data_IF_845352865496
#
_entry.id   IF_845352865496
#
_cell.length_a   1.000
_cell.length_b   1.000
_cell.length_c   1.000
_cell.angle_alpha   90.00
_cell.angle_beta   90.00
_cell.angle_gamma   90.00
#
_symmetry.space_group_name_H-M   'P 1'
#
loop_
_entity.id
_entity.type
_entity.pdbx_description
1 polymer ?
#
# COMPACT_ATOMS: atom_id res chain seq x y z
N UNK A 1 19.72 -1.44 -45.35
CA UNK A 1 21.37 -1.14 -44.73
C UNK A 1 21.16 -0.09 -43.46
N UNK A 2 21.47 -0.36 -42.37
CA UNK A 2 21.37 -0.31 -40.91
C UNK A 2 22.92 0.13 -40.47
N UNK A 3 23.32 1.11 -40.25
CA UNK A 3 24.81 1.83 -39.86
C UNK A 3 24.75 1.28 -38.47
N UNK A 4 26.28 0.66 -38.95
CA UNK A 4 26.91 -0.12 -37.47
C UNK A 4 27.41 1.04 -36.66
N UNK A 5 26.73 1.58 -35.29
CA UNK A 5 27.27 2.48 -34.49
C UNK A 5 29.14 2.27 -33.80
N UNK A 6 29.64 2.79 -34.26
CA UNK A 6 31.38 2.51 -33.39
C UNK A 6 31.04 2.69 -32.26
N UNK A 7 30.92 1.53 -31.17
CA UNK A 7 31.26 2.76 -29.45
C UNK A 7 32.55 1.37 -29.20
N UNK A 8 33.41 0.84 -30.10
CA UNK A 8 34.97 0.50 -30.21
C UNK A 8 36.11 1.30 -30.36
N UNK A 9 36.50 2.60 -30.64
CA UNK A 9 37.08 3.10 -30.86
C UNK A 9 37.61 4.26 -29.36
N UNK A 10 36.92 4.33 -28.24
CA UNK A 10 37.48 5.17 -27.43
C UNK A 10 38.67 4.23 -26.27
N UNK A 11 39.35 3.50 -26.59
CA UNK A 11 39.84 2.59 -25.11
C UNK A 11 42.02 2.82 -25.77
N UNK A 12 41.64 4.00 -26.85
CA UNK A 12 43.22 3.80 -26.99
C UNK A 12 44.16 5.01 -26.66
N UNK A 13 43.74 5.63 -25.80
CA UNK A 13 45.50 6.95 -25.47
C UNK A 13 44.96 7.05 -23.70
N UNK A 14 46.22 6.37 -22.84
CA UNK A 14 46.55 6.88 -21.49
C UNK A 14 47.78 6.15 -21.36
N UNK A 15 49.13 6.84 -21.63
CA UNK A 15 50.15 6.11 -21.38
C UNK A 15 50.58 6.18 -19.72
N UNK A 16 50.99 5.52 -19.30
CA UNK A 16 51.16 5.04 -18.14
C UNK A 16 51.54 3.55 -17.59
N UNK A 17 52.52 2.62 -17.85
CA UNK A 17 52.64 1.26 -17.54
C UNK A 17 52.74 1.23 -15.87
N UNK A 18 51.92 -0.26 -15.58
CA UNK A 18 51.72 -0.77 -14.44
C UNK A 18 52.22 -1.75 -14.95
N UNK A 19 52.83 -2.79 -15.14
CA UNK A 19 53.42 -4.09 -15.28
C UNK A 19 53.01 -5.03 -13.87
N UNK A 20 51.89 -6.56 -13.99
CA UNK A 20 52.03 -7.04 -13.30
C UNK A 20 50.89 -7.28 -12.51
N UNK A 21 49.99 -8.52 -12.72
CA UNK A 21 48.81 -8.60 -12.17
C UNK A 21 47.56 -9.12 -12.47
N UNK A 22 47.45 -8.63 -13.91
CA UNK A 22 46.17 -8.79 -14.77
C UNK A 22 45.77 -9.85 -15.38
N UNK A 23 46.36 -10.83 -15.26
CA UNK A 23 46.47 -12.43 -15.91
C UNK A 23 45.10 -13.15 -14.93
N UNK A 24 44.95 -12.85 -14.02
CA UNK A 24 44.46 -13.79 -12.79
C UNK A 24 42.75 -13.69 -12.81
N UNK A 25 42.03 -12.40 -13.21
CA UNK A 25 41.30 -11.57 -13.23
C UNK A 25 40.41 -11.69 -14.72
N UNK A 26 40.78 -12.02 -15.86
CA UNK A 26 40.75 -12.33 -16.76
C UNK A 26 39.77 -13.95 -17.40
N UNK A 27 40.93 -14.41 -16.70
CA UNK A 27 40.46 -16.26 -16.82
C UNK A 27 38.82 -16.06 -15.74
N UNK A 28 38.79 -15.55 -15.05
CA UNK A 28 37.59 -16.23 -14.14
C UNK A 28 36.15 -15.71 -14.59
N UNK A 29 36.59 -14.38 -15.70
CA UNK A 29 35.78 -13.91 -16.00
C UNK A 29 35.45 -14.60 -17.73
N UNK A 30 36.11 -14.75 -18.01
CA UNK A 30 35.85 -15.61 -19.05
C UNK A 30 35.27 -17.01 -19.11
N UNK A 31 35.46 -18.16 -17.90
CA UNK A 31 34.76 -19.08 -17.81
C UNK A 31 33.36 -18.69 -17.75
N UNK A 32 32.91 -17.66 -16.90
CA UNK A 32 31.40 -17.42 -16.18
C UNK A 32 31.09 -16.81 -17.48
N UNK A 33 31.41 -16.40 -19.00
CA UNK A 33 30.50 -15.95 -20.04
C UNK A 33 30.23 -16.95 -21.06
N UNK A 34 31.40 -18.11 -20.90
CA UNK A 34 31.07 -19.23 -21.65
C UNK A 34 29.97 -20.41 -21.30
N UNK A 35 29.97 -20.55 -20.09
CA UNK A 35 28.88 -21.00 -18.90
C UNK A 35 27.46 -20.32 -19.34
N UNK A 36 26.83 -18.83 -19.31
CA UNK A 36 25.97 -18.43 -19.36
C UNK A 36 25.89 -18.39 -21.16
N UNK A 37 26.87 -18.65 -21.59
CA UNK A 37 26.13 -18.43 -23.17
C UNK A 37 25.92 -20.28 -23.64
N UNK A 38 26.45 -21.01 -23.11
CA UNK A 38 25.76 -22.37 -23.30
C UNK A 38 24.55 -22.97 -22.64
N UNK A 39 24.31 -21.93 -21.63
CA UNK A 39 22.74 -22.46 -20.95
C UNK A 39 21.47 -21.62 -21.74
N UNK A 40 22.34 -20.25 -22.30
CA UNK A 40 21.53 -19.43 -23.78
C UNK A 40 21.33 -20.58 -24.91
N UNK A 41 22.24 -21.05 -25.31
CA UNK A 41 22.64 -21.84 -26.56
C UNK A 41 21.28 -23.33 -26.36
N UNK A 42 21.23 -23.84 -25.02
CA UNK A 42 20.40 -25.15 -24.88
C UNK A 42 19.18 -24.41 -24.84
N UNK A 43 18.52 -23.27 -24.24
CA UNK A 43 17.67 -22.72 -24.37
C UNK A 43 16.85 -22.61 -25.94
N UNK A 44 18.14 -21.94 -26.82
CA UNK A 44 17.42 -21.56 -28.19
C UNK A 44 17.47 -22.59 -29.04
N UNK A 45 18.32 -23.93 -29.18
CA UNK A 45 18.19 -25.38 -29.41
C UNK A 45 17.19 -26.30 -28.88
N UNK A 46 16.61 -26.13 -27.70
CA UNK A 46 14.92 -26.34 -27.29
C UNK A 46 14.11 -26.22 -27.71
N UNK A 47 14.04 -24.58 -27.58
CA UNK A 47 12.80 -23.72 -28.39
C UNK A 47 13.02 -24.36 -30.60
N UNK A 48 13.90 -24.37 -30.42
CA UNK A 48 14.14 -24.55 -32.54
C UNK A 48 13.67 -26.36 -32.76
N UNK A 49 13.99 -27.17 -31.56
CA UNK A 49 13.88 -28.29 -31.77
C UNK A 49 11.86 -28.67 -31.28
N UNK A 50 11.38 -27.61 -30.81
CA UNK A 50 10.07 -27.89 -30.38
C UNK A 50 9.36 -26.99 -31.62
N UNK A 51 9.90 -26.20 -32.31
CA UNK A 51 9.15 -25.50 -33.80
C UNK A 51 9.70 -26.18 -34.59
N UNK A 52 10.23 -27.59 -34.47
CA UNK A 52 9.88 -27.98 -36.15
C UNK A 52 9.51 -29.63 -36.20
N UNK A 53 8.61 -29.48 -35.10
CA UNK A 53 7.60 -31.15 -34.78
C UNK A 53 6.02 -30.69 -34.98
N UNK A 54 5.60 -29.50 -34.93
CA UNK A 54 4.44 -29.03 -34.86
C UNK A 54 3.80 -28.16 -36.18
N UNK A 55 5.03 -28.41 -37.51
CA UNK A 55 3.99 -27.98 -38.41
C UNK A 55 2.88 -28.47 -39.11
N UNK A 56 1.68 -28.15 -38.13
CA UNK A 56 0.11 -28.46 -38.75
C UNK A 56 -0.68 -27.72 -37.95
N UNK A 57 -1.17 -26.82 -38.61
CA UNK A 57 -2.21 -25.84 -38.42
C UNK A 57 -2.01 -24.38 -37.49
N UNK A 58 -1.27 -23.26 -37.89
CA UNK A 58 -1.60 -22.13 -36.76
C UNK A 58 -3.10 -22.07 -37.02
N UNK A 59 -3.51 -21.91 -36.03
CA UNK A 59 -5.17 -21.13 -36.02
C UNK A 59 -4.66 -20.41 -35.67
N UNK A 60 -5.26 -18.73 -37.03
CA UNK A 60 -5.15 -17.53 -36.57
C UNK A 60 -5.35 -17.09 -35.04
N UNK A 61 -4.51 -16.03 -34.92
CA UNK A 61 -4.12 -15.37 -33.34
C UNK A 61 -5.70 -14.70 -33.70
N UNK A 62 -6.12 -15.30 -33.07
CA UNK A 62 -7.93 -14.36 -32.93
C UNK A 62 -7.70 -13.23 -31.96
N UNK A 63 -7.66 -12.11 -32.19
CA UNK A 63 -7.42 -10.80 -31.57
C UNK A 63 -7.84 -11.27 -29.96
N UNK A 64 -7.21 -11.29 -28.62
CA UNK A 64 -7.51 -11.41 -27.85
C UNK A 64 -8.74 -10.42 -27.32
N UNK A 65 -9.73 -11.56 -27.26
CA UNK A 65 -11.28 -10.68 -27.19
C UNK A 65 -11.57 -11.32 -25.15
N UNK A 66 -11.19 -9.85 -24.79
CA UNK A 66 -11.28 -10.19 -23.61
C UNK A 66 -12.89 -10.09 -22.78
N UNK A 67 -13.47 -11.20 -22.60
CA UNK A 67 -14.45 -11.32 -21.79
C UNK A 67 -15.00 -10.92 -20.71
N UNK A 68 -15.76 -10.31 -20.31
CA UNK A 68 -16.17 -9.66 -19.03
C UNK A 68 -16.66 -11.06 -17.91
N UNK A 69 -17.39 -11.52 -18.48
CA UNK A 69 -17.77 -13.00 -17.65
C UNK A 69 -16.64 -13.67 -17.22
N UNK A 70 -16.14 -13.98 -18.13
CA UNK A 70 -13.95 -14.31 -17.85
C UNK A 70 -13.72 -13.68 -16.58
N UNK A 71 -13.96 -12.67 -16.23
CA UNK A 71 -12.94 -11.58 -15.58
C UNK A 71 -13.67 -12.12 -14.37
N UNK A 72 -14.71 -11.58 -14.45
CA UNK A 72 -15.61 -11.91 -13.23
C UNK A 72 -15.43 -13.51 -12.46
N UNK A 73 -15.18 -14.19 -13.21
CA UNK A 73 -14.84 -15.61 -12.55
C UNK A 73 -13.45 -15.24 -12.45
N UNK A 74 -12.35 -14.90 -13.09
CA UNK A 74 -11.05 -15.12 -12.45
C UNK A 74 -11.01 -14.27 -11.16
N UNK A 75 -11.60 -12.88 -11.07
CA UNK A 75 -11.64 -12.80 -9.77
C UNK A 75 -12.19 -12.68 -8.70
N UNK A 76 -13.39 -13.72 -8.69
CA UNK A 76 -13.79 -14.60 -8.00
C UNK A 76 -13.00 -15.82 -7.29
N UNK A 77 -12.57 -16.18 -8.17
CA UNK A 77 -11.16 -17.51 -8.07
C UNK A 77 -10.06 -16.96 -7.16
N UNK A 78 -9.85 -15.77 -7.58
CA UNK A 78 -8.34 -15.38 -6.54
C UNK A 78 -9.04 -14.81 -5.49
N UNK A 79 -10.33 -14.60 -5.19
CA UNK A 79 -10.54 -13.99 -4.02
C UNK A 79 -11.33 -15.28 -3.12
N UNK A 80 -11.23 -16.45 -3.57
CA UNK A 80 -11.82 -17.25 -2.66
C UNK A 80 -10.98 -18.44 -2.43
N UNK A 81 -9.98 -18.39 -3.68
CA UNK A 81 -9.00 -19.67 -3.57
C UNK A 81 -8.84 -20.77 -3.94
N UNK A 82 -10.43 -20.40 -4.48
CA UNK A 82 -10.57 -21.96 -5.01
C UNK A 82 -11.80 -21.88 -6.31
N UNK A 83 -11.91 -22.64 -7.23
CA UNK A 83 -12.91 -22.81 -8.38
C UNK A 83 -14.22 -23.43 -7.99
N UNK A 84 -14.15 -24.57 -7.30
CA UNK A 84 -15.75 -25.10 -6.63
C UNK A 84 -16.09 -23.82 -5.58
N UNK A 85 -15.52 -23.16 -4.44
CA UNK A 85 -15.86 -22.28 -3.95
C UNK A 85 -16.72 -20.38 -4.49
N UNK A 86 -15.46 -20.58 -6.03
CA UNK A 86 -16.17 -19.69 -6.94
C UNK A 86 -16.84 -19.76 -7.62
N UNK A 87 -17.43 -20.78 -7.51
CA UNK A 87 -18.79 -21.58 -8.98
C UNK A 87 -20.04 -21.28 -7.89
N UNK A 88 -19.75 -21.65 -6.71
CA UNK A 88 -21.26 -21.69 -5.55
C UNK A 88 -21.51 -20.03 -5.56
N UNK A 89 -20.13 -19.23 -5.23
CA UNK A 89 -20.35 -17.77 -5.20
C UNK A 89 -21.09 -16.83 -6.48
N UNK A 90 -21.03 -17.49 -7.63
CA UNK A 90 -21.26 -16.71 -8.53
C UNK A 90 -22.96 -17.96 -9.25
N UNK A 91 -23.72 -18.94 -8.80
CA UNK A 91 -24.30 -19.46 -8.84
C UNK A 91 -24.51 -20.03 -10.17
N UNK A 92 -22.93 -20.56 -10.60
CA UNK A 92 -22.51 -21.18 -12.40
C UNK A 92 -22.01 -22.63 -11.92
N UNK A 93 -21.88 -23.69 -12.42
CA UNK A 93 -21.28 -25.07 -13.06
C UNK A 93 -19.80 -24.80 -12.66
N UNK A 94 -19.13 -25.50 -11.67
CA UNK A 94 -17.87 -25.82 -11.79
C UNK A 94 -16.80 -25.92 -13.18
N UNK A 95 -17.79 -26.82 -14.29
CA UNK A 95 -16.71 -26.65 -15.53
C UNK A 95 -16.42 -25.63 -16.71
N UNK A 96 -17.53 -24.54 -15.94
CA UNK A 96 -17.85 -23.16 -16.78
C UNK A 96 -16.58 -22.34 -16.44
N UNK A 97 -16.70 -22.02 -14.95
CA UNK A 97 -15.59 -21.05 -14.30
C UNK A 97 -14.21 -22.15 -14.66
N UNK A 98 -14.07 -23.40 -14.74
CA UNK A 98 -12.68 -23.89 -14.86
C UNK A 98 -12.22 -23.64 -16.85
N UNK A 99 -13.04 -23.66 -17.29
CA UNK A 99 -12.90 -23.32 -19.01
C UNK A 99 -12.99 -22.23 -19.15
N UNK A 100 -13.53 -20.99 -18.45
CA UNK A 100 -13.33 -19.87 -18.58
C UNK A 100 -11.82 -19.04 -18.19
N UNK A 101 -11.25 -19.76 -17.11
CA UNK A 101 -9.88 -19.76 -16.89
C UNK A 101 -9.33 -20.11 -17.92
N UNK A 102 -9.04 -21.15 -18.46
CA UNK A 102 -8.63 -22.03 -19.44
C UNK A 102 -8.37 -21.26 -20.45
N UNK A 103 -9.78 -20.40 -21.35
CA UNK A 103 -9.28 -19.88 -22.35
C UNK A 103 -9.18 -18.20 -21.91
N UNK A 104 -9.35 -18.00 -20.87
CA UNK A 104 -8.51 -16.88 -20.50
C UNK A 104 -6.93 -16.97 -20.25
N UNK A 105 -6.21 -17.51 -19.77
CA UNK A 105 -4.92 -17.71 -19.81
C UNK A 105 -4.39 -18.08 -21.37
N UNK A 106 -5.55 -18.89 -22.57
CA UNK A 106 -4.73 -19.33 -23.40
C UNK A 106 -4.86 -17.94 -24.37
N UNK A 107 -5.75 -16.91 -23.80
CA UNK A 107 -5.96 -15.54 -25.04
C UNK A 107 -5.01 -14.99 -24.15
N UNK A 108 -4.43 -14.60 -23.16
CA UNK A 108 -3.18 -14.20 -22.48
C UNK A 108 -2.02 -14.56 -23.26
N UNK A 109 -2.01 -15.59 -22.76
CA UNK A 109 -0.91 -16.34 -23.21
C UNK A 109 -0.06 -16.54 -21.81
N UNK A 110 -0.73 -16.13 -20.82
CA UNK A 110 -0.04 -16.64 -19.58
C UNK A 110 -0.64 -17.51 -18.80
N UNK A 111 0.21 -17.74 -17.57
CA UNK A 111 -0.74 -18.70 -16.52
C UNK A 111 -1.07 -17.70 -15.13
N UNK A 112 -2.66 -17.55 -15.01
CA UNK A 112 -3.05 -16.51 -14.13
C UNK A 112 -2.64 -17.44 -12.71
N UNK A 113 -3.04 -18.58 -12.39
CA UNK A 113 -3.14 -19.41 -11.13
C UNK A 113 -2.13 -20.76 -10.97
N UNK A 114 -1.80 -21.12 -10.52
CA UNK A 114 -0.80 -22.39 -9.70
C UNK A 114 -1.88 -23.13 -8.77
N UNK A 115 -1.91 -24.53 -9.07
CA UNK A 115 -2.48 -25.50 -8.28
C UNK A 115 -1.67 -25.69 -7.07
N UNK A 116 -2.04 -25.05 -5.72
CA UNK A 116 -1.21 -25.77 -4.63
C UNK A 116 -1.64 -26.85 -3.82
N UNK A 117 -1.46 -27.31 -2.74
CA UNK A 117 -2.39 -28.24 -1.97
C UNK A 117 -2.93 -27.22 -0.98
N UNK A 118 -3.04 -25.60 -0.93
CA UNK A 118 -3.58 -25.25 0.27
C UNK A 118 -4.59 -24.70 -0.99
N UNK A 119 -4.93 -24.49 -2.43
CA UNK A 119 -5.83 -23.72 -3.06
C UNK A 119 -4.92 -23.50 -4.57
N UNK A 120 -6.08 -22.54 -4.73
CA UNK A 120 -5.52 -21.74 -6.01
C UNK A 120 -4.92 -20.32 -5.94
N UNK A 121 -3.81 -20.35 -6.11
CA UNK A 121 -2.60 -19.11 -5.93
C UNK A 121 -2.30 -18.22 -6.53
N UNK A 122 -2.20 -17.23 -7.15
CA UNK A 122 -2.13 -15.97 -8.29
C UNK A 122 -0.70 -16.46 -8.52
N UNK A 123 -0.45 -16.36 -9.87
CA UNK A 123 1.03 -16.05 -10.21
C UNK A 123 1.48 -14.42 -10.16
N UNK A 124 3.07 -14.21 -10.36
CA UNK A 124 3.17 -13.03 -10.41
C UNK A 124 2.83 -12.51 -11.56
N UNK A 125 2.35 -12.76 -12.78
CA UNK A 125 1.73 -12.83 -13.94
C UNK A 125 -0.34 -12.11 -13.57
N UNK A 126 -0.66 -13.14 -12.80
CA UNK A 126 -1.50 -13.41 -12.32
C UNK A 126 -2.30 -12.20 -11.53
N UNK A 127 -1.58 -11.93 -10.49
CA UNK A 127 -1.46 -10.73 -9.72
C UNK A 127 -1.58 -9.54 -10.44
N UNK A 128 -0.26 -9.18 -11.16
CA UNK A 128 -1.17 -7.99 -12.34
C UNK A 128 -2.25 -7.81 -13.07
N UNK A 129 -2.68 -8.67 -13.26
CA UNK A 129 -3.33 -8.97 -14.11
C UNK A 129 -4.70 -8.69 -13.10
N UNK A 130 -4.71 -8.59 -12.14
CA UNK A 130 -6.41 -9.34 -11.21
C UNK A 130 -6.29 -7.89 -11.04
N UNK A 131 -5.49 -6.67 -10.76
CA UNK A 131 -5.10 -5.82 -10.73
C UNK A 131 -6.12 -4.52 -11.81
N UNK A 132 -5.76 -5.24 -13.24
CA UNK A 132 -6.66 -4.26 -14.48
C UNK A 132 -7.75 -5.05 -14.37
N UNK A 133 -7.81 -6.10 -14.35
CA UNK A 133 -9.29 -7.06 -14.28
C UNK A 133 -10.08 -6.43 -13.54
N UNK A 134 -10.36 -6.18 -12.32
CA UNK A 134 -10.72 -5.03 -11.21
C UNK A 134 -11.19 -3.95 -11.57
N UNK A 135 -10.41 -3.07 -12.29
CA UNK A 135 -10.56 -2.32 -13.03
C UNK A 135 -11.13 -2.16 -13.72
N UNK A 136 -11.32 -2.65 -14.95
CA UNK A 136 -12.52 -3.17 -16.20
C UNK A 136 -13.60 -3.18 -15.21
N UNK A 137 -13.79 -4.15 -14.68
CA UNK A 137 -14.95 -4.91 -13.93
C UNK A 137 -15.86 -3.58 -12.93
N UNK A 138 -14.69 -2.85 -12.05
CA UNK A 138 -15.71 -1.62 -11.59
C UNK A 138 -16.07 -0.22 -12.44
N UNK A 139 -15.04 -0.38 -13.72
CA UNK A 139 -15.94 0.59 -14.65
C UNK A 139 -16.94 0.23 -15.33
N UNK A 140 -17.22 -1.01 -15.45
CA UNK A 140 -18.53 -1.69 -16.00
C UNK A 140 -19.69 -1.89 -15.09
N UNK A 141 -19.28 -2.07 -13.99
CA UNK A 141 -19.82 -1.79 -12.83
C UNK A 141 -20.55 0.18 -12.82
N UNK A 142 -19.42 0.89 -12.82
CA UNK A 142 -19.79 2.28 -12.68
C UNK A 142 -21.19 2.27 -13.95
N UNK A 143 -21.17 2.12 -15.27
CA UNK A 143 -21.15 2.59 -16.38
C UNK A 143 -22.71 1.74 -16.39
N UNK A 144 -22.73 0.44 -16.10
CA UNK A 144 -24.21 -0.21 -15.62
C UNK A 144 -24.96 0.50 -14.49
N UNK A 145 -24.40 1.15 -13.43
CA UNK A 145 -24.91 1.65 -12.62
C UNK A 145 -25.90 3.17 -12.91
N UNK A 146 -25.15 3.64 -13.32
CA UNK A 146 -24.94 4.66 -14.27
C UNK A 146 -26.74 4.80 -15.25
N UNK A 147 -26.71 4.09 -16.15
CA UNK A 147 -27.49 3.67 -16.97
C UNK A 147 -28.88 2.57 -16.21
N UNK A 148 -28.37 2.38 -15.23
CA UNK A 148 -30.16 1.81 -14.31
C UNK A 148 -30.99 2.23 -13.60
N UNK A 149 -30.23 3.36 -13.27
CA UNK A 149 -30.76 4.30 -11.91
C UNK A 149 -31.32 5.54 -12.43
N UNK A 150 -31.06 6.09 -12.98
CA UNK A 150 -31.11 7.53 -13.72
C UNK A 150 -29.90 8.75 -12.99
N UNK A 151 -30.78 9.83 -13.37
CA UNK A 151 -30.05 10.68 -12.26
C UNK A 151 -29.83 11.02 -10.76
N UNK A 152 -30.28 10.13 -10.14
CA UNK A 152 -30.47 9.76 -8.70
C UNK A 152 -29.26 8.76 -8.35
N UNK A 153 -27.67 9.23 -8.92
CA UNK A 153 -27.01 8.52 -8.11
C UNK A 153 -26.37 8.64 -6.82
N UNK A 154 -26.50 7.70 -5.67
CA UNK A 154 -25.97 7.74 -4.43
C UNK A 154 -24.31 7.90 -5.04
N UNK A 155 -23.72 8.65 -4.46
CA UNK A 155 -22.18 9.51 -4.34
C UNK A 155 -21.58 8.31 -3.23
N UNK A 156 -20.65 7.48 -3.51
CA UNK A 156 -19.22 7.17 -2.89
C UNK A 156 -18.40 8.10 -2.29
N UNK A 157 -18.06 7.95 -1.74
CA UNK A 157 -16.90 8.54 -0.83
C UNK A 157 -15.65 7.70 0.20
N UNK A 158 -15.03 6.77 -0.55
CA UNK A 158 -14.38 6.19 0.90
C UNK A 158 -12.53 6.62 1.37
N UNK A 159 -12.50 6.71 2.26
CA UNK A 159 -11.00 6.84 2.42
C UNK A 159 -10.24 6.03 3.40
N UNK A 160 -9.10 5.62 3.48
CA UNK A 160 -8.30 4.60 4.47
C UNK A 160 -7.57 5.77 5.07
N UNK A 161 -7.05 6.03 6.23
CA UNK A 161 -6.30 6.61 7.02
C UNK A 161 -5.48 6.28 8.28
N UNK A 162 -4.60 6.52 8.97
CA UNK A 162 -4.18 6.82 10.02
C UNK A 162 -5.03 6.97 11.15
N UNK A 163 -4.48 6.47 12.42
CA UNK A 163 -5.24 6.69 13.61
C UNK A 163 -4.36 8.36 13.53
N UNK A 164 -5.00 9.53 13.42
CA UNK A 164 -5.11 10.84 13.74
C UNK A 164 -6.15 11.85 14.50
N UNK A 165 -6.06 12.47 14.90
CA UNK A 165 -6.91 13.45 15.65
C UNK A 165 -6.90 14.75 14.47
N UNK A 166 -6.44 15.17 14.04
CA UNK A 166 -6.34 16.24 13.17
C UNK A 166 -7.35 15.49 11.68
N UNK A 167 -6.93 14.34 11.42
CA UNK A 167 -7.18 13.98 10.37
C UNK A 167 -8.94 13.84 10.83
N UNK A 168 -9.29 12.64 11.96
CA UNK A 168 -10.57 12.89 12.37
C UNK A 168 -11.46 14.36 12.12
N UNK A 169 -10.59 15.12 12.40
CA UNK A 169 -11.39 16.37 12.56
C UNK A 169 -11.41 17.41 11.36
N UNK A 170 -10.66 16.99 10.52
CA UNK A 170 -11.20 17.01 9.06
C UNK A 170 -11.83 16.60 8.43
N UNK A 171 -12.08 15.30 8.77
CA UNK A 171 -13.29 14.50 8.34
C UNK A 171 -14.49 14.77 8.65
N UNK A 172 -14.55 15.55 9.87
CA UNK A 172 -15.87 16.24 10.97
C UNK A 172 -16.19 17.43 10.14
N UNK A 173 -15.21 18.14 9.75
CA UNK A 173 -15.43 19.53 8.72
C UNK A 173 -15.94 18.95 7.44
N UNK A 174 -14.94 18.13 6.78
CA UNK A 174 -15.81 17.78 5.41
C UNK A 174 -17.71 17.06 5.49
N UNK A 175 -17.59 16.31 6.75
CA UNK A 175 -19.32 16.02 6.56
C UNK A 175 -20.13 17.25 6.66
N UNK A 176 -19.81 17.85 7.78
CA UNK A 176 -20.48 19.39 7.99
C UNK A 176 -20.88 20.27 6.20
N UNK A 177 -19.99 19.69 5.08
CA UNK A 177 -20.31 20.41 4.11
C UNK A 177 -20.69 19.70 3.25
N UNK A 178 -21.21 18.49 3.24
CA UNK A 178 -21.90 17.34 2.16
C UNK A 178 -23.34 18.06 2.09
N UNK A 179 -23.71 18.29 0.49
CA UNK A 179 -25.20 18.31 -0.22
C UNK A 179 -26.06 17.93 0.93
N UNK A 180 -27.04 18.40 1.33
CA UNK A 180 -27.99 17.92 1.95
C UNK A 180 -29.15 16.99 1.19
N UNK A 181 -29.33 17.42 0.00
CA UNK A 181 -30.41 17.07 -0.98
C UNK A 181 -29.49 15.80 -1.49
N UNK A 182 -28.50 15.35 -1.67
CA UNK A 182 -27.81 14.46 -2.49
C UNK A 182 -27.63 12.76 -1.92
N UNK A 183 -28.17 12.17 -2.22
CA UNK A 183 -27.47 10.76 -1.43
C UNK A 183 -26.03 10.35 -1.74
N UNK A 184 -25.73 10.25 -0.24
CA UNK A 184 -24.00 9.85 -0.23
C UNK A 184 -23.47 8.47 0.71
N UNK A 185 -22.92 7.43 0.15
CA UNK A 185 -22.21 6.67 1.16
C UNK A 185 -20.97 6.90 1.21
N UNK A 186 -20.02 7.30 2.62
CA UNK A 186 -19.39 7.35 3.53
C UNK A 186 -18.76 6.36 4.07
N UNK A 187 -17.30 6.28 3.65
CA UNK A 187 -16.47 5.13 4.40
C UNK A 187 -15.15 5.50 5.16
N UNK A 188 -15.17 5.64 6.22
CA UNK A 188 -14.16 6.25 6.90
C UNK A 188 -13.50 5.35 7.71
N UNK A 189 -12.28 4.59 7.13
CA UNK A 189 -11.87 3.45 7.95
C UNK A 189 -10.16 4.03 8.30
N UNK A 190 -10.15 4.24 9.22
CA UNK A 190 -8.72 4.18 10.34
C UNK A 190 -7.97 2.98 10.43
N UNK A 191 -6.42 2.65 9.82
CA UNK A 191 -5.73 1.76 10.05
C UNK A 191 -3.78 2.10 9.59
N UNK A 192 -3.71 0.98 9.53
CA UNK A 192 -1.91 1.17 9.36
C UNK A 192 -1.52 1.20 7.73
N UNK A 193 -0.30 1.92 7.14
CA UNK A 193 0.09 2.00 6.24
C UNK A 193 -0.32 0.93 5.09
N UNK A 194 0.23 -0.30 5.65
CA UNK A 194 -0.01 -1.75 4.94
C UNK A 194 -1.51 -1.80 4.11
N UNK A 195 -2.23 -1.54 5.35
CA UNK A 195 -3.62 -2.35 5.30
C UNK A 195 -4.26 -1.43 4.32
N UNK A 196 -4.10 0.58 4.16
CA UNK A 196 -4.58 1.66 3.69
C UNK A 196 -3.90 1.19 2.00
N UNK A 197 -2.78 1.03 1.79
CA UNK A 197 -2.46 0.61 0.21
C UNK A 197 -2.98 -0.60 -0.20
N UNK A 198 -3.43 -1.77 0.76
CA UNK A 198 -4.42 -2.96 0.44
C UNK A 198 -5.95 -2.91 0.13
N UNK A 199 -6.12 -1.45 0.95
CA UNK A 199 -7.59 -1.16 0.50
C UNK A 199 -7.77 -0.40 -0.67
N UNK A 200 -6.88 0.73 -1.36
CA UNK A 200 -6.79 1.06 -2.08
C UNK A 200 -6.47 -0.13 -3.55
N UNK A 201 -5.77 -1.05 -3.49
CA UNK A 201 -5.48 -1.88 -4.39
C UNK A 201 -6.16 -3.04 -4.62
N UNK A 202 -6.90 -3.60 -4.02
CA UNK A 202 -7.63 -4.60 -3.62
C UNK A 202 -9.33 -4.40 -3.40
N UNK A 203 -9.51 -3.23 -2.97
CA UNK A 203 -10.83 -2.53 -2.22
C UNK A 203 -11.54 -1.64 -2.85
N UNK A 204 -12.59 -1.44 -2.82
CA UNK A 204 -12.99 0.06 -3.43
C UNK A 204 -12.84 1.03 -2.65
N UNK A 205 -11.67 1.72 -2.15
CA UNK A 205 -11.18 2.54 -1.87
C UNK A 205 -10.05 3.23 -2.93
N UNK A 206 -10.51 4.94 -3.13
CA UNK A 206 -9.91 5.23 -4.06
C UNK A 206 -8.71 6.64 -3.15
N UNK A 207 -9.48 6.93 -2.13
CA UNK A 207 -8.54 8.01 -1.56
C UNK A 207 -8.05 7.14 -0.35
N UNK A 208 -6.42 7.53 0.06
CA UNK A 208 -5.95 6.75 1.31
C UNK A 208 -4.63 8.17 2.18
N UNK A 209 -4.51 7.94 3.21
CA UNK A 209 -3.55 8.53 3.96
C UNK A 209 -2.63 7.55 4.61
N UNK A 210 -1.37 7.44 4.49
CA UNK A 210 -0.47 6.48 4.94
C UNK A 210 0.65 6.84 5.66
N UNK A 211 0.86 6.93 7.13
CA UNK A 211 1.73 7.16 8.08
C UNK A 211 2.92 6.57 8.03
N UNK A 212 4.09 6.87 8.21
CA UNK A 212 5.43 5.86 8.38
C UNK A 212 6.48 7.04 8.97
N UNK A 213 7.52 6.63 9.73
CA UNK A 213 8.59 7.34 9.99
C UNK A 213 9.58 7.81 8.86
N UNK A 214 10.14 8.83 8.86
CA UNK A 214 10.52 9.94 7.68
C UNK A 214 11.85 8.64 7.31
N UNK A 215 12.73 7.77 7.77
CA UNK A 215 13.83 7.16 7.29
C UNK A 215 13.45 6.13 6.48
N UNK A 216 12.18 5.88 6.55
CA UNK A 216 10.83 4.25 5.67
C UNK A 216 10.73 5.46 4.57
N UNK A 217 10.94 6.75 3.82
CA UNK A 217 10.29 7.57 3.03
C UNK A 217 11.12 6.69 1.46
N UNK A 218 12.24 6.09 1.46
CA UNK A 218 12.58 5.71 0.14
C UNK A 218 11.59 4.45 0.02
N UNK A 219 11.38 3.20 1.09
CA UNK A 219 10.67 2.15 1.26
C UNK A 219 9.37 2.53 0.91
N UNK A 220 8.75 3.25 0.96
CA UNK A 220 7.35 3.83 0.83
C UNK A 220 7.11 4.18 -0.39
N UNK A 221 7.63 5.32 -0.94
CA UNK A 221 7.88 5.79 -2.08
C UNK A 221 8.39 4.20 -3.59
N UNK A 222 8.96 3.52 -3.46
CA UNK A 222 9.46 2.41 -3.79
C UNK A 222 7.87 1.78 -4.16
N UNK A 223 7.47 1.41 -3.02
CA UNK A 223 6.25 0.27 -2.98
C UNK A 223 5.38 0.51 -3.70
N UNK A 224 4.76 2.38 -3.48
CA UNK A 224 3.66 2.94 -4.30
C UNK A 224 3.74 3.16 -5.67
N UNK A 225 5.35 3.21 -5.96
CA UNK A 225 5.78 3.25 -7.45
C UNK A 225 5.42 1.58 -7.96
N UNK A 226 5.81 1.11 -7.39
CA UNK A 226 5.64 -0.69 -7.71
C UNK A 226 3.79 -0.99 -7.79
N UNK A 227 3.42 -0.37 -6.97
CA UNK A 227 1.99 -0.58 -7.05
C UNK A 227 0.67 0.59 -7.90
N UNK A 228 1.47 1.05 -8.65
CA UNK A 228 1.13 2.34 -9.29
C UNK A 228 0.07 3.36 -8.87
N UNK A 229 0.63 3.56 -7.74
CA UNK A 229 -0.07 4.94 -7.14
C UNK A 229 0.81 5.83 -6.88
N UNK A 230 0.16 7.03 -6.44
CA UNK A 230 0.45 8.64 -6.75
C UNK A 230 0.44 8.54 -4.68
N UNK A 231 1.89 9.32 -4.45
CA UNK A 231 2.14 9.92 -3.10
C UNK A 231 2.61 11.33 -3.23
N UNK A 232 1.43 11.90 -2.11
CA UNK A 232 1.59 13.28 -2.22
C UNK A 232 2.02 13.89 -0.69
N UNK A 233 3.07 14.58 -0.81
CA UNK A 233 3.29 14.73 1.47
C UNK A 233 1.91 15.60 1.64
N UNK A 234 1.54 15.08 2.94
CA UNK A 234 0.68 15.76 3.48
C UNK A 234 1.16 16.55 4.56
N UNK A 235 1.89 16.31 5.35
CA UNK A 235 2.35 16.58 6.53
C UNK A 235 3.70 15.97 7.15
N UNK A 236 4.91 16.99 8.08
CA UNK A 236 5.67 16.21 8.46
C UNK A 236 5.46 16.86 9.91
N UNK A 237 5.91 16.04 10.94
CA UNK A 237 5.52 16.29 12.20
C UNK A 237 6.46 15.48 12.98
N UNK A 238 6.91 15.91 14.89
CA UNK A 238 7.09 15.11 15.88
C UNK A 238 5.89 14.38 16.17
N UNK A 239 5.62 13.33 17.14
CA UNK A 239 5.29 12.88 18.11
C UNK A 239 4.86 13.56 19.00
N UNK A 240 4.15 14.12 20.09
CA UNK A 240 3.49 14.22 20.99
C UNK A 240 3.47 13.50 22.22
N UNK A 241 3.99 13.62 23.62
CA UNK A 241 3.12 13.37 24.60
C UNK A 241 1.65 13.65 24.88
N UNK A 242 1.15 12.60 25.05
CA UNK A 242 -0.65 13.05 26.02
C UNK A 242 -1.07 11.95 26.79
N UNK A 243 -1.40 12.78 27.73
CA UNK A 243 -1.35 12.61 29.56
C UNK A 243 -2.82 12.65 30.24
N UNK A 244 -2.86 12.36 31.02
CA UNK A 244 -4.34 13.07 31.77
C UNK A 244 -3.86 13.98 32.72
N UNK A 245 -4.50 15.56 32.45
CA UNK A 245 -4.14 16.53 33.61
C UNK A 245 -4.06 16.12 34.94
N UNK A 246 -3.88 15.18 35.37
CA UNK A 246 -3.84 14.74 36.73
C UNK A 246 -2.73 13.72 36.67
N UNK A 247 -2.05 13.48 35.66
CA UNK A 247 -0.79 12.77 35.37
C UNK A 247 0.27 13.50 35.96
N UNK A 248 1.29 12.52 37.24
CA UNK A 248 2.44 13.20 37.83
C UNK A 248 3.10 14.43 36.75
N UNK A 249 3.18 14.08 35.52
CA UNK A 249 4.42 14.70 34.75
C UNK A 249 3.38 15.60 33.78
N UNK A 250 2.14 16.14 34.24
CA UNK A 250 1.42 17.35 33.61
C UNK A 250 2.10 18.39 33.92
N UNK A 251 2.44 19.01 35.45
CA UNK A 251 2.88 19.75 35.75
C UNK A 251 4.41 20.53 35.67
N UNK A 252 4.94 19.17 34.92
CA UNK A 252 6.70 19.29 34.52
C UNK A 252 7.01 20.24 32.91
N UNK A 253 7.43 21.16 32.93
CA UNK A 253 7.65 21.75 31.96
C UNK A 253 7.92 21.41 30.57
N UNK A 254 9.46 20.31 31.04
CA UNK A 254 9.95 19.25 30.42
C UNK A 254 9.67 17.98 30.11
N UNK A 255 9.35 17.09 29.43
CA UNK A 255 9.46 15.55 29.90
C UNK A 255 10.57 15.36 28.87
N UNK A 256 11.19 14.57 29.46
CA UNK A 256 12.64 13.32 28.75
C UNK A 256 12.27 12.10 28.86
N UNK A 257 12.53 10.93 28.33
CA UNK A 257 12.56 9.50 28.20
C UNK A 257 12.32 9.22 29.46
N UNK A 258 13.34 9.72 30.21
CA UNK A 258 13.53 8.87 31.21
C UNK A 258 12.42 8.96 32.39
N UNK A 259 11.88 9.75 32.59
CA UNK A 259 10.82 10.39 33.58
C UNK A 259 9.51 9.10 32.71
N UNK A 260 9.15 8.83 31.81
CA UNK A 260 8.49 8.17 31.32
C UNK A 260 8.59 6.68 31.83
N UNK A 261 9.43 6.19 32.34
CA UNK A 261 10.08 4.75 32.98
C UNK A 261 9.20 4.08 33.96
N UNK A 262 8.79 4.76 34.70
CA UNK A 262 7.57 4.27 35.83
C UNK A 262 6.42 4.04 35.29
N UNK A 263 5.73 5.12 34.32
CA UNK A 263 4.23 5.11 34.02
C UNK A 263 4.46 3.68 32.38
N UNK A 264 3.31 4.04 32.43
CA UNK A 264 2.68 3.08 31.24
C UNK A 264 1.95 4.00 30.02
N UNK A 265 2.51 3.03 28.90
CA UNK A 265 2.67 3.22 27.75
C UNK A 265 1.21 2.77 26.83
N UNK A 266 0.34 3.28 26.47
CA UNK A 266 -0.36 2.84 26.05
C UNK A 266 -0.04 3.42 24.08
N UNK A 267 -0.18 2.28 23.51
CA UNK A 267 0.44 2.24 22.02
C UNK A 267 -0.93 1.23 21.12
N UNK A 268 -0.47 1.97 19.77
CA UNK A 268 -1.21 0.96 19.09
C UNK A 268 -0.67 -0.59 18.73
N UNK A 269 -1.63 -1.34 18.34
CA UNK A 269 -0.87 -2.56 18.09
C UNK A 269 -0.33 -3.16 16.94
N UNK A 270 -0.52 -2.38 15.97
CA UNK A 270 -0.33 -2.58 14.60
C UNK A 270 0.79 -1.42 14.02
N UNK A 271 1.62 -1.32 14.48
CA UNK A 271 2.93 -0.39 13.79
C UNK A 271 3.32 -1.67 12.37
N UNK A 272 3.16 -1.03 11.50
CA UNK A 272 3.87 -1.52 9.99
C UNK A 272 4.80 -1.26 9.80
N UNK A 273 5.70 -1.76 9.29
CA UNK A 273 7.53 -1.82 8.67
C UNK A 273 7.48 -3.28 8.10
N UNK A 274 6.97 -3.30 6.34
CA UNK A 274 7.13 -4.61 5.80
C UNK A 274 8.23 -5.52 6.17
N UNK A 275 9.14 -4.80 6.27
CA UNK A 275 10.95 -5.47 6.31
C UNK A 275 11.15 -5.42 7.73
N UNK A 276 10.41 -5.64 8.80
CA UNK A 276 10.61 -5.64 10.44
C UNK A 276 9.76 -6.87 10.85
N UNK A 277 10.20 -7.16 11.96
CA UNK A 277 9.28 -8.13 12.91
C UNK A 277 8.43 -6.78 13.59
N UNK A 278 7.45 -7.21 14.03
CA UNK A 278 6.75 -6.03 15.33
C UNK A 278 7.96 -5.63 16.42
N UNK A 279 8.72 -6.88 16.74
CA UNK A 279 9.33 -6.32 17.73
C UNK A 279 10.72 -5.36 17.54
N UNK A 280 10.87 -5.72 16.08
CA UNK A 280 11.83 -4.93 15.47
C UNK A 280 11.86 -3.18 15.35
N UNK A 281 10.26 -3.11 14.73
CA UNK A 281 9.54 -2.16 14.63
C UNK A 281 9.21 -1.79 15.96
N UNK A 282 9.00 -2.21 16.92
CA UNK A 282 8.99 -1.16 18.26
C UNK A 282 10.08 -0.74 18.65
N UNK A 283 11.29 -1.48 18.82
CA UNK A 283 12.58 -1.45 19.35
C UNK A 283 13.05 0.35 18.61
N UNK A 284 12.86 0.23 17.29
CA UNK A 284 12.81 1.43 16.76
C UNK A 284 12.36 2.54 16.48
N UNK A 285 10.49 2.67 16.63
CA UNK A 285 9.81 3.09 17.01
C UNK A 285 10.01 4.02 18.88
N UNK A 286 10.08 2.96 19.92
CA UNK A 286 9.83 3.15 21.18
C UNK A 286 10.72 2.62 21.75
N UNK A 287 11.20 4.19 22.27
CA UNK A 287 12.53 3.57 23.08
C UNK A 287 11.91 2.22 24.44
N UNK A 288 13.15 1.57 24.97
CA UNK A 288 12.93 -0.04 25.53
C UNK A 288 13.19 0.19 27.34
N UNK A 289 13.08 1.97 27.59
CA UNK A 289 12.82 2.38 29.02
C UNK A 289 11.56 1.86 29.29
N UNK A 290 10.75 2.08 28.79
CA UNK A 290 9.36 2.09 29.36
C UNK A 290 8.69 0.21 29.51
N UNK A 291 8.29 -0.40 30.94
CA UNK A 291 8.35 -1.28 31.14
C UNK A 291 7.17 -2.20 30.64
N UNK A 292 5.52 -0.89 31.30
CA UNK A 292 4.85 -1.82 30.79
C UNK A 292 3.73 -1.19 30.32
N UNK A 293 3.40 -1.75 29.24
CA UNK A 293 2.38 -1.02 27.75
C UNK A 293 1.06 -2.08 27.74
N UNK A 294 0.07 -1.11 27.71
CA UNK A 294 -1.17 -1.40 27.09
C UNK A 294 -1.40 -1.33 25.93
N UNK A 295 -1.34 -2.50 24.65
CA UNK A 295 -1.97 -2.63 23.59
C UNK A 295 -3.24 -2.63 23.06
N UNK A 296 -3.84 -0.98 22.60
CA UNK A 296 -4.55 -0.90 22.10
C UNK A 296 -5.23 -1.03 20.27
N UNK A 297 -6.41 -1.47 19.96
CA UNK A 297 -6.55 -1.47 17.84
C UNK A 297 -7.38 -0.65 17.82
N UNK A 298 -8.14 0.08 19.07
CA UNK A 298 -9.61 1.44 18.25
C UNK A 298 -9.21 2.50 19.13
N UNK A 299 -8.79 3.57 17.95
CA UNK A 299 -8.69 4.76 18.72
C UNK A 299 -9.81 5.23 19.76
N UNK A 300 -10.87 5.13 19.67
CA UNK A 300 -11.76 5.51 20.70
C UNK A 300 -11.73 5.47 21.96
N UNK A 301 -11.15 4.24 22.44
CA UNK A 301 -10.65 3.62 23.60
C UNK A 301 -9.29 4.75 24.47
N UNK A 302 -8.86 5.33 23.29
CA UNK A 302 -7.71 5.71 24.15
C UNK A 302 -7.69 6.85 24.70
N UNK A 303 -8.55 8.14 24.86
CA UNK A 303 -8.91 8.96 25.15
C UNK A 303 -9.53 9.10 26.96
N UNK A 304 -10.60 7.69 26.58
CA UNK A 304 -11.03 7.55 27.85
C UNK A 304 -9.82 6.56 29.11
N UNK A 305 -9.30 5.97 28.54
CA UNK A 305 -7.98 5.28 28.67
C UNK A 305 -7.04 6.05 29.70
N UNK A 306 -6.80 7.16 28.55
CA UNK A 306 -5.49 8.19 29.45
C UNK A 306 -6.29 9.35 30.05
N UNK A 307 -7.31 9.07 29.92
CA UNK A 307 -8.08 9.97 31.08
C UNK A 307 -9.02 9.72 32.39
N UNK A 308 -9.15 8.03 32.14
CA UNK A 308 -9.53 7.39 33.75
C UNK A 308 -8.14 7.31 34.31
N UNK A 309 -6.82 6.98 33.83
CA UNK A 309 -5.32 6.01 34.56
C UNK A 309 -4.75 7.50 34.45
N UNK A 310 -4.08 7.95 35.11
CA UNK A 310 -3.22 8.95 35.37
C UNK A 310 -2.01 8.56 35.43
N UNK A 311 -1.62 7.38 35.49
CA UNK A 311 -0.41 6.75 35.31
C UNK A 311 -0.01 6.24 33.72
N UNK A 312 -0.97 6.52 32.94
CA UNK A 312 -0.41 6.21 31.39
C UNK A 312 -0.87 7.38 30.55
N UNK A 313 0.11 7.32 29.89
CA UNK A 313 0.35 7.88 28.85
C UNK A 313 0.72 7.32 27.22
N UNK A 314 0.26 8.29 26.41
CA UNK A 314 0.55 7.71 24.74
C UNK A 314 1.38 9.01 24.04
N UNK A 315 1.93 8.33 22.94
CA UNK A 315 2.79 8.74 21.54
C UNK A 315 1.59 8.86 20.84
N UNK A 316 1.28 10.36 20.56
CA UNK A 316 0.45 10.50 18.99
C UNK A 316 1.08 11.45 18.21
N UNK A 317 0.28 11.89 17.37
CA UNK A 317 0.29 12.83 16.72
C UNK A 317 -0.45 14.42 17.03
N UNK A 318 0.12 15.97 16.88
CA UNK A 318 -0.52 16.78 17.54
C UNK A 318 -2.03 16.94 17.48
N UNK A 319 -2.90 16.65 18.94
CA UNK A 319 -4.16 16.81 19.11
C UNK A 319 -4.94 17.73 19.16
N UNK A 320 -6.12 18.12 18.81
CA UNK A 320 -6.88 19.57 18.63
C UNK A 320 -6.78 19.67 20.50
N UNK A 321 -7.13 21.09 20.11
CA UNK A 321 -7.37 21.20 21.88
C UNK A 321 -9.12 21.38 22.78
N UNK A 322 -9.62 21.05 21.42
CA UNK A 322 -10.66 20.89 22.09
C UNK A 322 -11.27 19.40 22.39
N UNK A 323 -10.43 18.28 21.71
CA UNK A 323 -9.81 17.45 21.84
C UNK A 323 -9.49 17.21 23.76
N UNK A 324 -8.71 17.55 23.84
CA UNK A 324 -7.77 17.88 24.91
C UNK A 324 -8.73 17.90 26.03
N UNK A 325 -9.80 19.46 25.96
CA UNK A 325 -10.00 19.62 26.99
C UNK A 325 -11.28 18.79 27.45
N UNK A 326 -11.87 18.21 26.01
CA UNK A 326 -12.96 17.38 26.30
C UNK A 326 -12.47 16.32 27.09
N UNK A 327 -11.53 15.68 27.17
CA UNK A 327 -11.16 14.12 28.24
C UNK A 327 -10.08 14.66 29.28
N UNK A 328 -10.36 15.80 29.68
CA UNK A 328 -9.12 16.28 30.77
C UNK A 328 -7.86 16.20 30.58
N UNK A 329 -7.36 16.53 29.19
CA UNK A 329 -5.70 15.71 28.83
C UNK A 329 -4.80 17.19 28.49
N UNK A 330 -3.57 16.77 28.51
CA UNK A 330 -2.60 17.53 28.51
C UNK A 330 -1.69 17.00 27.62
N UNK A 331 -0.79 17.78 26.80
CA UNK A 331 -0.23 17.13 25.75
C UNK A 331 1.34 17.94 26.12
N UNK A 332 2.19 17.18 25.56
CA UNK A 332 3.94 17.72 25.88
C UNK A 332 4.72 17.92 25.21
N UNK A 333 5.51 18.26 24.52
CA UNK A 333 6.91 17.98 23.44
C UNK A 333 7.81 17.59 23.95
N UNK A 334 8.45 16.37 24.03
CA UNK A 334 9.36 15.89 24.17
C UNK A 334 10.23 16.23 23.74
N UNK A 335 11.65 17.12 23.77
CA UNK A 335 12.54 17.55 23.02
C UNK A 335 13.89 16.35 22.86
N UNK A 336 13.76 14.91 23.62
CA UNK A 336 14.37 14.31 23.13
C UNK A 336 14.00 13.37 22.02
N UNK A 337 12.76 13.38 21.27
CA UNK A 337 12.27 12.94 20.48
C UNK A 337 12.61 13.58 19.05
N UNK A 338 13.69 13.62 18.45
CA UNK A 338 14.10 13.72 17.06
C UNK A 338 13.46 13.08 16.10
N UNK A 339 12.52 11.81 16.11
CA UNK A 339 11.99 11.13 15.30
C UNK A 339 10.89 12.11 14.30
N UNK A 340 10.78 12.16 13.10
CA UNK A 340 10.03 12.40 12.06
C UNK A 340 8.82 11.47 11.69
N UNK A 341 7.68 12.04 11.31
CA UNK A 341 6.61 11.36 10.54
C UNK A 341 5.94 11.77 9.71
N UNK A 342 6.01 11.11 8.54
CA UNK A 342 5.22 11.60 7.54
C UNK A 342 3.63 11.19 7.05
N UNK A 343 3.20 11.86 7.15
CA UNK A 343 1.72 11.68 6.17
C UNK A 343 1.24 12.03 4.79
N UNK A 344 1.55 10.81 4.19
CA UNK A 344 1.04 10.97 2.50
C UNK A 344 0.29 10.31 2.04
N UNK A 345 -0.69 11.18 1.72
CA UNK A 345 -1.80 11.10 0.38
C UNK A 345 -1.29 10.14 -0.93
N UNK A 346 -2.55 9.42 -0.52
CA UNK A 346 -2.34 8.05 -2.16
C UNK A 346 -3.86 7.85 -2.26
N UNK A 347 -3.66 7.74 -3.90
CA UNK A 347 -4.48 7.54 -4.77
C UNK A 347 -3.93 6.53 -6.15
N UNK A 348 -4.32 5.82 -6.83
CA UNK A 348 -4.22 5.55 -8.27
C UNK A 348 -3.48 6.18 -9.09
N UNK A 349 -3.02 6.28 -9.60
CA UNK A 349 -1.96 7.00 -10.79
C UNK A 349 -2.61 7.91 -12.01
N UNK A 350 -4.05 6.77 -12.64
CA UNK A 350 -4.81 7.06 -13.02
C UNK A 350 -5.87 7.43 -12.63
N UNK A 351 -6.63 7.88 -10.92
CA UNK A 351 -7.25 7.99 -10.66
C UNK A 351 -7.80 9.52 -10.67
N UNK A 352 -8.53 10.45 -11.27
CA UNK A 352 -9.30 11.74 -11.18
C UNK A 352 -10.05 11.85 -10.17
N UNK A 353 -9.37 12.69 -9.14
CA UNK A 353 -10.04 13.04 -7.79
C UNK A 353 -11.22 13.57 -8.33
N UNK A 354 -12.36 13.50 -7.95
CA UNK A 354 -13.73 14.04 -7.92
C UNK A 354 -14.25 15.09 -6.55
N UNK A 355 -14.58 15.87 -7.03
CA UNK A 355 -15.59 16.93 -5.92
C UNK A 355 -15.79 16.63 -4.70
N UNK A 356 -15.76 15.11 -3.94
CA UNK A 356 -15.77 14.71 -2.75
C UNK A 356 -14.40 14.61 -2.21
N UNK A 357 -13.06 14.22 -2.95
CA UNK A 357 -12.05 13.69 -2.69
C UNK A 357 -11.37 14.85 -2.86
N UNK A 358 -11.72 16.18 -3.46
CA UNK A 358 -11.11 17.52 -3.43
C UNK A 358 -11.60 18.47 -1.83
N UNK A 359 -12.69 18.21 -1.50
CA UNK A 359 -13.31 18.56 -0.12
C UNK A 359 -12.60 18.40 0.54
N UNK A 360 -12.93 16.84 1.02
CA UNK A 360 -12.20 16.04 2.03
C UNK A 360 -10.73 16.78 1.80
N UNK A 361 -9.82 16.84 0.52
CA UNK A 361 -8.63 17.05 0.87
C UNK A 361 -8.05 18.88 1.21
N UNK A 362 -8.86 19.74 0.91
CA UNK A 362 -9.64 21.03 1.49
C UNK A 362 -9.46 20.77 2.73
N UNK A 363 -10.31 20.72 3.30
CA UNK A 363 -10.47 20.26 5.12
C UNK A 363 -9.48 19.82 5.69
N UNK A 364 -8.96 18.60 4.96
CA UNK A 364 -7.16 18.20 5.20
C UNK A 364 -6.44 19.29 5.79
N UNK A 365 -6.22 19.68 4.36
CA UNK A 365 -5.04 20.75 4.33
C UNK A 365 -5.00 22.07 5.63
N UNK A 366 -6.84 22.36 5.85
CA UNK A 366 -7.09 23.23 6.94
C UNK A 366 -6.65 22.78 8.22
N UNK A 367 -7.08 21.43 8.51
CA UNK A 367 -6.89 20.64 10.08
C UNK A 367 -5.50 20.49 9.92
N UNK A 368 -4.59 20.36 8.85
CA UNK A 368 -3.16 20.56 9.32
C UNK A 368 -2.58 21.62 9.61
N UNK A 369 -3.00 22.70 9.01
CA UNK A 369 -2.49 24.03 9.23
C UNK A 369 -2.75 24.73 10.64
N UNK A 370 -4.25 24.13 11.70
CA UNK A 370 -4.74 24.47 12.48
C UNK A 370 -4.02 23.73 13.69
N UNK A 371 -3.71 22.27 13.47
CA UNK A 371 -2.93 21.95 14.44
C UNK A 371 -1.66 20.98 14.68
N UNK A 372 -0.81 21.25 13.48
CA UNK A 372 0.41 20.45 12.90
C UNK A 372 1.05 21.68 12.62
N UNK A 373 0.87 22.99 12.39
CA UNK A 373 1.84 24.68 12.47
C UNK A 373 2.56 25.10 13.49
#
# INVERSE_FOLDING_TARGET
MPRKSNAFLAWRRIPGGISGKAHGLFSFFSSKFEKLCVVSRRKICYNQIKARSDDRRHPERRDPDLNLQYLKYAVEVARTGSINRAAEALYVAQPNVSRAIKELEFSLGIVLFERTSKGMHLTPDGERFMQYARNILSQVDEVEEIFRHGESRKKKFAVSVPRSSYIASAFEAFTKKLPKDEPVDIFYKETNALRAINNIVNADYKLGIIRYASHHDRYFREMLDEKNLTGELVSEFSYVLVMSEDHPLAAKETVCFDDLSPYMELTHADPFVPSLSLSEVRKEEIPDNVKRRVFIFERASQFELLSCNPETFMWVAPVPDELLKRYRLVQKRCPCNTKLYRDVLIYPKDYHLTALDNLFITELCLSKRKYLS
#
